data_IF_524478653322
#
_entry.id   IF_524478653322
#
_cell.length_a   1.000
_cell.length_b   1.000
_cell.length_c   1.000
_cell.angle_alpha   90.00
_cell.angle_beta   90.00
_cell.angle_gamma   90.00
#
_symmetry.space_group_name_H-M   'P 1'
#
loop_
_entity.id
_entity.type
_entity.pdbx_description
1 polymer ?
#
# COMPACT_ATOMS: atom_id res chain seq x y z
N UNK A 1 -41.80 -40.94 21.98
CA UNK A 1 -40.84 -39.73 22.89
C UNK A 1 -40.07 -39.03 22.07
N UNK A 2 -40.41 -38.37 20.81
CA UNK A 2 -39.39 -37.58 20.11
C UNK A 2 -39.09 -36.20 20.57
N UNK A 3 -38.04 -36.03 20.98
CA UNK A 3 -37.45 -34.94 21.77
C UNK A 3 -36.54 -33.87 20.29
N UNK A 4 -37.70 -32.74 19.84
CA UNK A 4 -36.82 -32.09 18.74
C UNK A 4 -35.36 -31.01 19.44
N UNK A 5 -34.62 -31.33 18.72
CA UNK A 5 -33.95 -30.33 19.20
C UNK A 5 -33.41 -29.30 18.03
N UNK A 6 -33.78 -28.34 18.73
CA UNK A 6 -34.00 -27.08 17.66
C UNK A 6 -32.48 -26.24 17.72
N UNK A 7 -31.88 -26.56 17.23
CA UNK A 7 -30.18 -26.22 16.71
C UNK A 7 -30.13 -24.47 16.09
N UNK A 8 -30.43 -23.42 17.00
CA UNK A 8 -30.30 -22.10 17.03
C UNK A 8 -29.07 -21.40 16.15
N UNK A 9 -29.06 -21.88 14.98
CA UNK A 9 -27.85 -21.39 14.18
C UNK A 9 -28.03 -19.45 14.17
N UNK A 10 -27.24 -19.43 15.21
CA UNK A 10 -26.59 -17.92 15.13
C UNK A 10 -25.81 -17.75 13.94
N UNK A 11 -26.73 -17.52 12.72
CA UNK A 11 -25.88 -16.35 11.86
C UNK A 11 -25.41 -15.05 12.46
N UNK A 12 -24.13 -15.26 12.68
CA UNK A 12 -23.72 -13.86 13.29
C UNK A 12 -22.92 -13.45 11.30
N UNK A 13 -23.84 -12.13 11.70
CA UNK A 13 -23.93 -10.82 10.43
C UNK A 13 -22.47 -10.54 10.21
N UNK A 14 -21.69 -10.76 10.36
CA UNK A 14 -20.21 -10.44 10.05
C UNK A 14 -20.59 -9.03 9.39
N UNK A 15 -20.77 -7.86 9.74
CA UNK A 15 -20.00 -6.64 9.18
C UNK A 15 -19.52 -6.78 7.96
N UNK A 16 -20.04 -6.39 6.85
CA UNK A 16 -19.63 -6.39 5.62
C UNK A 16 -18.59 -5.77 5.31
N UNK A 17 -17.50 -4.97 5.42
CA UNK A 17 -16.91 -3.46 5.72
C UNK A 17 -16.30 -3.92 4.18
N UNK A 18 -16.63 -2.20 3.27
CA UNK A 18 -16.29 -1.91 2.29
C UNK A 18 -14.95 -2.33 1.79
N UNK A 19 -14.73 -3.22 1.31
CA UNK A 19 -13.14 -3.62 0.93
C UNK A 19 -12.54 -2.20 0.38
N UNK A 20 -11.18 -2.43 0.74
CA UNK A 20 -10.52 -1.21 0.15
C UNK A 20 -9.64 -1.16 -0.55
N UNK A 21 -9.45 -0.27 -1.70
CA UNK A 21 -8.76 -0.35 -2.74
C UNK A 21 -7.48 0.45 -2.52
N UNK A 22 -6.49 -0.55 -2.42
CA UNK A 22 -4.92 0.07 -2.49
C UNK A 22 -4.38 0.10 -3.93
N UNK A 23 -3.84 0.90 -4.07
CA UNK A 23 -2.84 1.47 -5.15
C UNK A 23 -1.39 1.49 -4.48
N UNK A 24 -0.34 1.29 -5.45
CA UNK A 24 0.62 0.91 -5.18
C UNK A 24 1.85 1.48 -6.59
N UNK A 25 2.31 2.92 -6.03
CA UNK A 25 3.45 2.72 -7.06
C UNK A 25 4.25 3.00 -7.01
N UNK A 26 5.00 2.09 -7.93
CA UNK A 26 6.69 1.76 -7.53
C UNK A 26 7.75 2.74 -8.22
N UNK A 27 8.46 2.87 -7.58
CA UNK A 27 9.14 3.97 -8.49
C UNK A 27 10.97 3.82 -8.03
N UNK A 28 11.46 3.68 -9.23
CA UNK A 28 13.11 3.72 -9.08
C UNK A 28 13.41 5.41 -9.18
N UNK A 29 14.33 5.65 -8.21
CA UNK A 29 15.39 6.65 -8.17
C UNK A 29 16.91 6.19 -8.33
N UNK A 30 17.66 7.32 -8.91
CA UNK A 30 19.23 7.11 -9.04
C UNK A 30 19.68 8.37 -9.09
N UNK A 31 21.02 8.53 -8.96
CA UNK A 31 21.81 9.66 -8.83
C UNK A 31 22.48 9.69 -10.60
N UNK A 32 22.18 9.03 -11.18
CA UNK A 32 23.62 8.31 -12.23
C UNK A 32 22.70 9.46 -13.61
N UNK A 33 21.18 9.97 -13.44
CA UNK A 33 20.82 10.92 -14.40
C UNK A 33 19.52 11.98 -13.60
N UNK A 34 19.66 13.48 -14.57
CA UNK A 34 18.48 14.15 -14.14
C UNK A 34 17.24 13.67 -14.52
N UNK A 35 16.24 12.99 -15.08
CA UNK A 35 15.30 12.75 -15.72
C UNK A 35 14.33 12.47 -14.65
N UNK A 36 13.39 13.12 -14.27
CA UNK A 36 12.27 13.28 -13.46
C UNK A 36 10.94 12.94 -14.03
N UNK A 37 9.96 11.54 -13.57
CA UNK A 37 8.67 11.78 -14.33
C UNK A 37 7.80 12.60 -13.84
N UNK A 38 7.17 13.31 -14.66
CA UNK A 38 6.80 14.64 -14.56
C UNK A 38 5.41 14.52 -13.51
N UNK A 39 4.91 13.05 -13.09
CA UNK A 39 4.25 12.85 -12.27
C UNK A 39 4.86 12.84 -10.72
N UNK A 40 6.01 12.81 -10.65
CA UNK A 40 6.95 12.13 -9.64
C UNK A 40 7.65 13.48 -8.96
N UNK A 41 7.22 14.15 -9.89
CA UNK A 41 8.27 15.41 -9.42
C UNK A 41 7.98 16.04 -8.01
N UNK A 42 6.67 16.22 -7.19
CA UNK A 42 6.57 16.85 -6.00
C UNK A 42 7.24 15.57 -4.68
N UNK A 43 7.05 14.14 -5.31
CA UNK A 43 7.88 13.10 -4.52
C UNK A 43 9.48 13.44 -4.73
N UNK A 44 9.97 13.72 -5.89
CA UNK A 44 11.17 13.90 -5.78
C UNK A 44 12.03 14.78 -5.05
N UNK A 45 11.15 16.02 -4.81
CA UNK A 45 11.84 17.28 -3.66
C UNK A 45 11.47 16.36 -2.56
N UNK A 46 10.88 16.03 -2.28
CA UNK A 46 10.42 15.26 -0.69
C UNK A 46 11.26 14.45 -0.80
N UNK A 47 11.92 13.58 -1.54
CA UNK A 47 13.05 12.73 -1.18
C UNK A 47 14.45 12.91 -1.35
N UNK A 48 14.17 13.72 -2.27
CA UNK A 48 15.95 14.81 -2.39
C UNK A 48 15.99 15.92 -0.84
N UNK A 49 15.17 16.34 -0.03
CA UNK A 49 15.43 16.72 0.90
C UNK A 49 16.10 15.84 2.15
N UNK A 50 15.60 14.90 2.29
CA UNK A 50 16.46 13.40 2.76
C UNK A 50 18.02 13.10 2.13
N UNK A 51 17.50 12.70 0.60
CA UNK A 51 19.17 11.97 0.18
C UNK A 51 19.39 13.35 -1.54
N UNK A 52 19.85 14.04 -1.03
CA UNK A 52 19.89 14.99 -2.47
C UNK A 52 21.10 14.69 -3.43
N UNK A 53 21.24 13.10 -3.29
CA UNK A 53 22.06 12.66 -4.58
C UNK A 53 20.81 11.91 -5.27
N UNK A 54 20.11 12.04 -5.24
CA UNK A 54 18.98 10.89 -6.18
C UNK A 54 18.50 12.22 -7.12
N UNK A 55 18.73 12.00 -7.92
CA UNK A 55 18.35 13.40 -8.95
C UNK A 55 17.09 12.66 -9.96
N UNK A 56 17.90 11.34 -11.03
CA UNK A 56 16.64 10.70 -11.26
C UNK A 56 15.35 9.89 -10.49
N UNK A 57 14.35 9.85 -11.30
CA UNK A 57 13.56 9.49 -10.42
C UNK A 57 12.14 8.81 -11.64
N UNK A 58 11.31 7.60 -11.76
CA UNK A 58 11.22 6.90 -13.28
C UNK A 58 10.15 6.02 -12.11
N UNK A 59 8.85 6.16 -13.04
CA UNK A 59 7.67 5.21 -12.20
C UNK A 59 7.64 4.10 -13.39
N UNK A 60 7.73 3.21 -12.37
CA UNK A 60 7.82 1.48 -13.23
C UNK A 60 6.76 1.11 -13.10
N UNK A 61 5.90 1.06 -12.73
CA UNK A 61 4.44 0.06 -12.38
C UNK A 61 3.46 1.08 -11.61
N UNK A 62 2.19 0.61 -11.66
CA UNK A 62 1.40 0.93 -10.55
C UNK A 62 0.61 -0.05 -10.46
N UNK A 63 0.01 -0.72 -9.16
CA UNK A 63 -0.54 -1.83 -9.05
C UNK A 63 -2.22 -1.31 -7.88
N UNK A 64 -2.54 -2.18 -8.65
CA UNK A 64 -3.68 -1.43 -8.07
C UNK A 64 -4.87 -3.29 -7.17
N UNK A 65 -4.90 -2.91 -5.92
CA UNK A 65 -6.08 -4.27 -5.12
C UNK A 65 -6.83 -3.61 -4.61
N UNK A 66 -7.90 -4.46 -4.66
CA UNK A 66 -9.31 -4.63 -3.77
C UNK A 66 -9.20 -5.42 -2.48
N UNK A 67 -9.16 -4.84 -1.22
CA UNK A 67 -8.57 -6.08 -0.04
C UNK A 67 -9.54 -5.74 0.99
N UNK A 68 -9.75 -7.40 1.28
CA UNK A 68 -11.08 -7.07 2.32
C UNK A 68 -10.75 -6.76 3.15
N UNK A 69 -11.39 -5.84 4.28
CA UNK A 69 -10.72 -5.11 5.73
C UNK A 69 -10.34 -6.89 6.39
N UNK A 70 -9.03 -6.68 7.42
CA UNK A 70 -8.46 -8.22 7.98
C UNK A 70 -7.49 -8.80 6.83
N UNK A 71 -7.93 -8.56 5.17
CA UNK A 71 -7.23 -9.49 4.54
C UNK A 71 -5.78 -8.88 4.18
N UNK A 72 -5.07 -9.78 3.64
CA UNK A 72 -3.75 -9.52 3.37
C UNK A 72 -3.54 -9.84 1.88
N UNK A 73 -2.76 -9.01 1.57
CA UNK A 73 -2.16 -9.59 -0.16
C UNK A 73 -0.20 -8.95 -0.35
N UNK A 74 -0.11 -9.50 -1.22
CA UNK A 74 1.38 -9.67 -1.73
C UNK A 74 1.55 -8.64 -3.19
N UNK A 75 1.99 -8.00 -3.92
CA UNK A 75 2.24 -7.25 -5.03
C UNK A 75 3.96 -7.52 -5.28
N UNK A 76 4.23 -7.87 -6.37
CA UNK A 76 5.73 -8.22 -7.10
C UNK A 76 5.65 -6.42 -7.03
N UNK A 77 7.18 -6.37 -6.60
CA UNK A 77 7.90 -5.29 -6.87
C UNK A 77 8.97 -5.60 -7.93
N UNK A 78 9.70 -4.79 -7.88
CA UNK A 78 10.84 -4.84 -9.22
C UNK A 78 12.16 -6.02 -8.48
N UNK A 79 13.19 -6.73 -9.05
CA UNK A 79 14.05 -7.62 -9.15
C UNK A 79 13.66 -8.73 -8.11
N UNK A 80 12.14 -9.30 -8.31
CA UNK A 80 11.62 -10.26 -7.28
C UNK A 80 11.54 -9.92 -6.22
N UNK A 81 11.11 -8.58 -5.37
CA UNK A 81 11.27 -8.22 -3.97
C UNK A 81 9.91 -8.20 -4.30
N UNK A 82 8.86 -8.36 -2.22
CA UNK A 82 7.89 -8.44 -2.54
C UNK A 82 7.24 -7.24 -1.61
N UNK A 83 6.03 -6.44 -1.62
CA UNK A 83 5.53 -5.80 -0.99
C UNK A 83 4.72 -6.76 -0.33
N UNK A 84 4.67 -7.19 1.01
CA UNK A 84 3.12 -7.23 1.97
C UNK A 84 2.82 -6.87 2.46
N UNK A 85 1.53 -6.91 2.78
CA UNK A 85 0.68 -5.58 3.56
C UNK A 85 -0.90 -6.19 3.69
N UNK A 86 -1.49 -5.80 4.60
CA UNK A 86 -2.66 -5.95 4.89
C UNK A 86 -3.38 -4.75 5.17
N UNK A 87 -4.75 -5.00 5.44
CA UNK A 87 -5.95 -3.79 5.40
C UNK A 87 -6.14 -3.93 7.14
N UNK A 88 -6.18 -3.13 7.90
CA UNK A 88 -6.14 -3.70 9.50
C UNK A 88 -7.34 -2.60 10.00
N UNK A 89 -7.86 -1.76 9.31
CA UNK A 89 -8.90 -1.32 8.86
C UNK A 89 -9.62 -0.31 7.98
N UNK A 90 -10.72 -0.03 7.61
CA UNK A 90 -11.29 0.48 6.20
C UNK A 90 -11.71 2.04 6.87
N UNK A 91 -12.10 2.09 8.28
CA UNK A 91 -12.49 3.98 8.03
C UNK A 91 -12.36 4.11 9.72
N UNK A 92 -11.87 4.26 10.33
CA UNK A 92 -11.96 4.97 11.47
C UNK A 92 -12.76 6.14 11.64
N UNK A 93 -13.23 6.83 13.14
CA UNK A 93 -13.89 7.89 13.03
C UNK A 93 -13.63 9.02 12.86
N UNK A 94 -11.93 9.50 12.50
CA UNK A 94 -11.69 10.51 11.72
C UNK A 94 -11.55 9.66 10.25
N UNK A 95 -11.94 9.08 9.46
CA UNK A 95 -12.04 8.72 8.00
C UNK A 95 -10.72 8.32 7.84
N UNK A 96 -10.04 7.77 8.43
CA UNK A 96 -8.58 7.17 7.71
C UNK A 96 -8.52 5.90 7.43
N UNK A 97 -7.79 5.29 7.12
CA UNK A 97 -7.39 3.62 6.73
C UNK A 97 -6.54 3.40 7.53
N UNK A 98 -6.00 2.27 8.15
CA UNK A 98 -5.30 1.47 8.74
C UNK A 98 -4.56 0.71 8.01
N UNK A 99 -3.04 0.62 7.75
CA UNK A 99 -3.05 -0.69 6.94
C UNK A 99 -1.01 -0.87 7.29
N UNK A 100 -0.83 -1.96 7.52
CA UNK A 100 0.41 -2.83 8.11
C UNK A 100 0.88 -3.31 6.19
N UNK A 101 2.30 -2.48 6.10
CA UNK A 101 2.83 -2.78 4.97
C UNK A 101 4.11 -3.83 5.57
N UNK A 102 4.75 -4.63 4.82
CA UNK A 102 5.89 -5.26 5.41
C UNK A 102 6.99 -4.90 3.72
N UNK A 103 7.51 -3.69 3.45
CA UNK A 103 8.55 -3.22 2.08
C UNK A 103 10.16 -4.32 2.31
N UNK A 104 9.79 -4.66 1.41
CA UNK A 104 11.60 -5.37 1.39
C UNK A 104 12.41 -4.82 2.21
N UNK A 105 13.60 -5.28 3.02
CA UNK A 105 14.40 -4.54 4.28
C UNK A 105 14.29 -4.42 4.93
N UNK A 106 13.16 -3.83 5.58
CA UNK A 106 12.04 -2.92 6.73
C UNK A 106 11.49 -4.27 7.34
N UNK A 107 11.24 -3.35 8.74
CA UNK A 107 10.29 -4.22 9.53
C UNK A 107 8.93 -3.83 9.12
N UNK A 108 7.94 -4.90 9.38
CA UNK A 108 6.23 -4.25 9.82
C UNK A 108 6.66 -2.91 10.27
N UNK A 109 5.61 -2.13 8.99
CA UNK A 109 5.34 -0.68 9.53
C UNK A 109 3.74 -0.43 9.43
N UNK A 110 2.61 -0.34 10.54
CA UNK A 110 1.29 -0.07 10.71
C UNK A 110 1.26 1.33 10.43
N UNK A 111 0.74 2.05 9.28
CA UNK A 111 0.50 3.25 9.39
C UNK A 111 -1.18 3.94 9.19
N UNK A 112 -1.85 4.91 9.39
CA UNK A 112 -3.28 5.56 9.60
C UNK A 112 -2.75 5.99 8.83
N UNK A 113 -3.51 6.52 7.31
CA UNK A 113 -3.77 6.77 5.87
C UNK A 113 -5.21 7.76 5.49
N UNK A 114 -4.48 9.26 5.58
CA UNK A 114 -6.04 9.76 5.26
C UNK A 114 -6.38 9.45 3.51
N UNK A 115 -7.84 9.00 3.03
CA UNK A 115 -8.10 8.83 1.73
C UNK A 115 -7.50 9.41 0.49
N UNK A 116 -6.89 9.00 -0.50
CA UNK A 116 -6.66 9.89 -1.70
C UNK A 116 -5.49 10.23 -1.40
N UNK A 117 -4.61 10.36 -0.31
CA UNK A 117 -3.42 10.45 -0.01
C UNK A 117 -2.44 9.54 -0.71
N UNK A 118 -0.51 9.81 -1.35
CA UNK A 118 0.04 8.75 -1.23
C UNK A 118 1.25 9.02 -0.01
N UNK A 119 1.34 7.94 0.30
CA UNK A 119 2.46 7.81 1.52
C UNK A 119 3.23 7.13 1.06
N UNK A 120 4.41 7.26 0.71
CA UNK A 120 6.10 7.42 -0.09
C UNK A 120 6.96 6.58 1.10
N UNK A 121 7.41 5.39 0.97
CA UNK A 121 7.93 4.59 1.45
C UNK A 121 9.08 4.61 0.62
N UNK A 122 10.40 4.98 1.20
CA UNK A 122 11.63 4.36 0.54
C UNK A 122 12.52 3.53 1.28
N UNK A 123 12.64 1.88 0.71
CA UNK A 123 13.32 1.27 0.93
C UNK A 123 15.06 1.53 1.19
N UNK A 124 15.35 0.12 2.05
CA UNK A 124 16.82 0.38 1.47
C UNK A 124 17.31 -0.98 0.76
N UNK A 125 16.20 -1.38 -0.50
CA UNK A 125 16.62 -1.97 -1.03
C UNK A 125 17.08 -1.38 -2.70
N UNK A 126 17.98 -1.54 -2.82
CA UNK A 126 18.81 -1.07 -4.60
C UNK A 126 18.69 -2.10 -5.24
N UNK A 127 18.22 -1.41 -6.77
CA UNK A 127 18.47 -3.06 -7.43
C UNK A 127 19.79 -3.22 -8.17
N UNK A 128 19.63 -4.14 -8.98
CA UNK A 128 21.09 -4.48 -9.64
C UNK A 128 21.63 -3.51 -10.08
N UNK A 129 21.02 -2.47 -10.90
CA UNK A 129 21.50 -1.39 -11.35
C UNK A 129 21.93 0.05 -10.32
N UNK A 130 21.76 -0.30 -9.09
CA UNK A 130 22.10 0.45 -7.93
C UNK A 130 21.10 1.40 -7.83
N UNK A 131 19.91 1.35 -8.39
CA UNK A 131 18.71 2.10 -7.88
C UNK A 131 18.12 2.28 -6.86
N UNK A 132 17.42 3.28 -6.34
CA UNK A 132 17.03 2.85 -4.96
C UNK A 132 15.12 2.79 -4.90
N UNK A 133 14.64 1.75 -5.00
CA UNK A 133 13.22 1.44 -4.76
C UNK A 133 12.14 1.94 -3.92
N UNK A 134 11.69 2.95 -4.22
CA UNK A 134 11.10 3.73 -3.47
C UNK A 134 9.25 2.89 -4.04
N UNK A 135 8.08 3.05 -2.83
CA UNK A 135 6.92 2.25 -3.04
C UNK A 135 6.42 3.65 -2.63
N UNK A 136 4.64 4.06 -3.29
CA UNK A 136 3.89 4.93 -2.38
C UNK A 136 2.60 4.38 -2.67
N UNK A 137 2.33 3.99 -1.28
CA UNK A 137 1.09 3.16 -1.54
C UNK A 137 -0.17 4.49 -1.00
N UNK A 138 -1.44 4.62 -1.74
CA UNK A 138 -2.63 5.34 -0.97
C UNK A 138 -3.50 3.71 -1.33
N UNK A 139 -4.38 4.55 -0.22
CA UNK A 139 -5.81 4.24 0.18
C UNK A 139 -6.70 4.25 0.08
N UNK A 140 -8.03 3.96 -0.23
CA UNK A 140 -9.43 4.68 -0.73
C UNK A 140 -10.37 3.27 -0.39
N UNK A 141 -11.69 3.61 0.40
CA UNK A 141 -12.74 2.72 0.37
C UNK A 141 -13.28 2.47 -0.70
N UNK A 142 -13.55 1.39 -0.76
CA UNK A 142 -14.38 0.91 -2.28
C UNK A 142 -15.74 1.52 -2.25
N UNK A 143 -16.29 2.51 -2.22
CA UNK A 143 -17.20 2.61 -2.59
C UNK A 143 -17.90 2.41 -4.35
N UNK A 144 -18.49 1.46 -4.01
CA UNK A 144 -19.02 0.33 -4.68
C UNK A 144 -20.52 1.41 -4.92
N UNK A 145 -19.93 2.25 -6.50
CA UNK A 145 -20.97 2.75 -7.59
C UNK A 145 -21.78 1.14 -8.21
N UNK A 146 -22.77 1.19 -7.89
CA UNK A 146 -23.96 0.64 -8.29
C UNK A 146 -25.03 -0.20 -7.27
#
# INVERSE_FOLDING_TARGET
MSALVLVAYMFVACPTEDPVRVTVVIVLATADNTTIDPKLKELAKEVQKRDPKLTGFKLVATECKSIPVGGSTTISLTDKQELKMKVDQSKDEKGRISLTLNPPGMDAVTYACACDKFFPVVTPHRTKAGEQLIIAIMAKPCTAKK
#
